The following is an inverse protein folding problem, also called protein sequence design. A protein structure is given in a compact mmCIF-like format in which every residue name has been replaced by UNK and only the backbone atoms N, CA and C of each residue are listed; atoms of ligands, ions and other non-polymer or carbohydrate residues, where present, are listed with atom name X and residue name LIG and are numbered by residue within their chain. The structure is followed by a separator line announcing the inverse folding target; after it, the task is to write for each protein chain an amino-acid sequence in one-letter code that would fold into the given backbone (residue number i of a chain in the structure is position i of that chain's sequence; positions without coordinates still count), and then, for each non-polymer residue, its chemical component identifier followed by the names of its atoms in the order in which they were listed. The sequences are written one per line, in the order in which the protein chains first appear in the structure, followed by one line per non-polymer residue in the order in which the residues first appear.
data_IF_776091929782
#
_entry.id   IF_776091929782
#
_cell.length_a   1.000
_cell.length_b   1.000
_cell.length_c   1.000
_cell.angle_alpha   90.00
_cell.angle_beta   90.00
_cell.angle_gamma   90.00
#
_symmetry.space_group_name_H-M   'P 1'
#
loop_
_entity.id
_entity.type
_entity.pdbx_description
1 polymer ?
#
# COMPACT_ATOMS: atom_id res chain seq x y z
N UNK A 1 3.49 -18.61 -18.48
CA UNK A 1 3.45 -16.76 -18.34
C UNK A 1 2.22 -16.40 -17.61
N UNK A 2 2.37 -15.40 -16.52
CA UNK A 2 1.59 -14.98 -15.47
C UNK A 2 0.81 -13.92 -16.10
N UNK A 3 -0.22 -13.60 -16.07
CA UNK A 3 -1.24 -13.03 -16.85
C UNK A 3 -1.43 -11.62 -15.51
N UNK A 4 -1.02 -10.54 -15.55
CA UNK A 4 -1.41 -9.69 -14.85
C UNK A 4 -2.41 -8.76 -15.33
N UNK A 5 -3.50 -8.18 -14.82
CA UNK A 5 -4.69 -7.12 -15.01
C UNK A 5 -4.01 -5.70 -14.50
N UNK A 6 -2.54 -5.57 -13.87
CA UNK A 6 -1.41 -4.67 -13.67
C UNK A 6 -0.52 -4.72 -14.68
N UNK A 7 0.79 -4.12 -14.41
CA UNK A 7 2.04 -3.98 -14.98
C UNK A 7 3.18 -5.11 -14.20
N UNK A 8 4.15 -5.40 -14.78
CA UNK A 8 5.19 -6.10 -14.05
C UNK A 8 6.31 -5.25 -14.82
N UNK A 9 7.36 -5.04 -14.27
CA UNK A 9 8.11 -4.00 -14.74
C UNK A 9 9.53 -4.53 -14.38
N UNK A 10 11.01 -5.28 -14.67
CA UNK A 10 12.06 -6.22 -14.41
C UNK A 10 12.87 -4.93 -14.33
N UNK A 11 14.00 -5.46 -13.57
CA UNK A 11 15.02 -5.05 -13.28
C UNK A 11 16.00 -4.73 -15.05
N UNK A 12 16.19 -3.85 -15.63
CA UNK A 12 16.78 -3.61 -16.95
C UNK A 12 15.98 -3.25 -17.76
N UNK A 13 14.32 -2.80 -17.02
CA UNK A 13 13.36 -2.75 -18.47
C UNK A 13 13.29 -1.20 -18.31
N UNK A 14 12.97 -0.58 -19.30
CA UNK A 14 12.66 0.78 -19.26
C UNK A 14 11.39 1.51 -18.50
N UNK A 15 11.73 2.45 -17.77
CA UNK A 15 11.23 3.03 -16.67
C UNK A 15 10.89 2.02 -15.30
N UNK A 16 12.07 1.45 -15.24
CA UNK A 16 12.51 0.53 -13.95
C UNK A 16 13.07 1.33 -12.64
N UNK A 17 13.70 2.21 -13.18
CA UNK A 17 13.77 3.31 -11.81
C UNK A 17 12.71 4.31 -11.22
N UNK A 18 11.42 4.56 -12.07
CA UNK A 18 10.93 4.92 -11.64
C UNK A 18 9.69 4.03 -11.00
N UNK A 19 9.47 3.03 -11.53
CA UNK A 19 8.58 1.95 -10.98
C UNK A 19 9.27 1.32 -9.50
N UNK A 20 10.79 1.80 -9.02
CA UNK A 20 11.26 1.20 -8.02
C UNK A 20 10.89 2.32 -6.92
N UNK A 21 11.20 3.86 -7.36
CA UNK A 21 11.55 5.22 -6.30
C UNK A 21 9.93 5.92 -6.49
N UNK A 22 9.27 5.94 -7.61
CA UNK A 22 8.52 6.98 -7.87
C UNK A 22 7.37 7.32 -7.24
N UNK A 23 7.12 6.08 -6.18
CA UNK A 23 6.21 6.04 -5.15
C UNK A 23 6.80 6.54 -3.57
N UNK A 24 8.29 6.66 -3.86
CA UNK A 24 8.92 7.17 -2.25
C UNK A 24 8.23 8.21 -1.99
N UNK A 25 7.44 8.60 -0.84
CA UNK A 25 7.22 9.89 -0.10
C UNK A 25 8.72 10.91 -0.44
N UNK A 26 9.56 10.65 -0.02
CA UNK A 26 10.89 11.69 0.78
C UNK A 26 11.95 11.34 -1.00
N UNK A 27 12.73 12.76 -0.75
CA UNK A 27 13.99 12.40 -1.71
C UNK A 27 15.03 11.41 -1.37
N UNK A 28 15.32 10.94 0.02
CA UNK A 28 15.99 10.07 0.20
C UNK A 28 15.67 8.52 -0.87
N UNK A 29 16.16 8.61 -1.93
CA UNK A 29 15.99 6.96 -2.45
C UNK A 29 17.04 5.78 -1.95
N UNK A 30 16.51 5.01 -1.81
CA UNK A 30 17.53 3.90 -1.32
C UNK A 30 18.30 3.37 -2.52
N UNK A 31 19.11 2.65 -2.58
CA UNK A 31 20.14 1.94 -3.76
C UNK A 31 19.85 0.74 -3.94
N UNK A 32 18.88 -0.06 -3.15
CA UNK A 32 18.30 -1.24 -3.54
C UNK A 32 17.72 -1.20 -4.40
N UNK A 33 17.90 -2.56 -4.99
CA UNK A 33 17.49 -2.84 -6.40
C UNK A 33 16.50 -4.24 -6.43
N UNK A 34 15.40 -4.32 -5.93
CA UNK A 34 14.24 -5.27 -6.67
C UNK A 34 14.39 -6.03 -7.89
N UNK A 35 14.06 -7.16 -7.97
CA UNK A 35 14.29 -8.16 -9.19
C UNK A 35 12.90 -7.43 -10.55
N UNK A 36 12.00 -7.10 -9.62
CA UNK A 36 10.67 -6.65 -10.35
C UNK A 36 9.94 -5.78 -9.73
N UNK A 37 9.13 -5.25 -10.06
CA UNK A 37 8.24 -4.28 -9.64
C UNK A 37 6.44 -4.88 -10.43
N UNK A 38 5.98 -4.73 -9.44
CA UNK A 38 4.45 -5.63 -9.81
C UNK A 38 3.20 -4.09 -9.43
N UNK A 39 2.79 -3.67 -10.22
CA UNK A 39 1.87 -2.48 -10.16
C UNK A 39 0.67 -3.60 -10.22
N UNK A 40 -0.38 -3.94 -8.79
CA UNK A 40 -1.03 -4.76 -9.20
C UNK A 40 -1.90 -3.84 -9.21
N UNK A 41 -3.29 -4.27 -9.90
CA UNK A 41 -4.21 -3.65 -10.48
C UNK A 41 -5.44 -4.38 -9.39
N UNK A 42 -5.23 -5.44 -8.80
CA UNK A 42 -6.35 -6.57 -8.41
C UNK A 42 -5.92 -7.30 -7.32
N UNK A 43 -6.97 -7.86 -6.36
CA UNK A 43 -6.10 -9.27 -5.56
C UNK A 43 -5.61 -10.23 -6.25
N UNK A 44 -6.01 -10.47 -8.04
CA UNK A 44 -5.69 -11.51 -8.89
C UNK A 44 -4.31 -10.94 -9.12
N UNK A 45 -4.21 -10.27 -9.29
CA UNK A 45 -2.07 -9.85 -9.01
C UNK A 45 -1.52 -10.07 -7.79
N UNK A 46 -2.06 -9.45 -6.93
CA UNK A 46 -1.05 -9.93 -5.99
C UNK A 46 -1.02 -11.57 -5.59
N UNK A 47 -1.95 -12.29 -5.56
CA UNK A 47 -1.90 -13.70 -6.49
C UNK A 47 -1.09 -14.01 -6.88
N UNK A 48 -1.19 -13.80 -8.41
CA UNK A 48 -0.18 -13.83 -9.30
C UNK A 48 1.31 -13.49 -9.47
N UNK A 49 1.30 -12.54 -8.53
CA UNK A 49 2.85 -11.98 -8.17
C UNK A 49 3.63 -12.87 -6.94
N UNK A 50 2.34 -13.21 -6.29
CA UNK A 50 3.39 -14.55 -4.89
C UNK A 50 3.65 -15.44 -5.81
N UNK A 51 2.56 -16.25 -6.47
CA UNK A 51 3.30 -16.79 -7.18
C UNK A 51 4.43 -17.29 -7.94
N UNK A 52 4.92 -15.93 -8.61
CA UNK A 52 5.89 -15.81 -9.80
C UNK A 52 7.01 -15.46 -8.73
N UNK A 53 6.72 -14.81 -7.40
CA UNK A 53 8.04 -14.78 -6.69
C UNK A 53 8.43 -16.44 -6.16
N UNK A 54 7.30 -16.81 -5.67
CA UNK A 54 8.27 -18.15 -5.53
C UNK A 54 8.57 -19.09 -6.56
N UNK A 55 8.08 -18.62 -7.94
CA UNK A 55 8.91 -19.60 -8.96
C UNK A 55 10.61 -19.24 -9.19
N UNK A 56 10.30 -17.72 -9.48
CA UNK A 56 11.55 -17.14 -9.42
C UNK A 56 13.03 -17.76 -8.38
N UNK A 57 12.26 -18.07 -6.81
CA UNK A 57 13.27 -17.94 -5.63
C UNK A 57 13.02 -16.55 -5.06
N UNK A 58 12.04 -15.69 -5.17
CA UNK A 58 12.40 -13.96 -5.14
C UNK A 58 11.93 -13.97 -3.92
N UNK A 59 11.99 -13.03 -3.03
CA UNK A 59 11.65 -12.85 -1.60
C UNK A 59 10.20 -11.62 -1.95
N UNK A 60 9.33 -11.32 -1.60
CA UNK A 60 8.21 -10.79 -1.78
C UNK A 60 8.30 -9.23 -0.89
N UNK A 61 7.97 -7.85 -1.19
CA UNK A 61 8.14 -6.89 -0.62
C UNK A 61 6.17 -6.30 -0.66
N UNK A 62 5.98 -5.20 -0.12
CA UNK A 62 4.94 -5.13 -0.37
C UNK A 62 4.81 -3.32 -0.04
N UNK A 63 4.42 -2.55 -1.33
CA UNK A 63 4.37 -0.99 -0.96
C UNK A 63 2.87 -0.33 -1.47
N UNK A 64 2.28 -0.39 -0.61
CA UNK A 64 0.88 0.75 0.13
C UNK A 64 0.70 1.96 -0.23
N UNK A 65 1.41 2.97 0.03
CA UNK A 65 1.06 3.99 0.57
C UNK A 65 2.81 4.90 0.06
N UNK A 66 3.87 3.89 0.12
CA UNK A 66 5.22 4.42 0.16
C UNK A 66 5.29 5.33 1.19
N UNK A 67 4.68 5.53 1.99
CA UNK A 67 5.34 6.61 3.47
C UNK A 67 6.44 5.94 4.11
N UNK A 68 6.86 4.78 4.16
CA UNK A 68 7.64 4.78 4.69
C UNK A 68 9.20 5.42 4.41
N UNK A 69 9.83 5.85 5.80
CA UNK A 69 11.09 6.70 5.59
C UNK A 69 12.51 6.31 5.35
N UNK A 70 12.16 4.94 5.89
CA UNK A 70 13.62 4.16 4.93
C UNK A 70 13.00 3.32 3.90
N UNK A 71 12.36 3.64 3.29
CA UNK A 71 11.81 3.00 1.99
C UNK A 71 11.83 1.35 2.01
N UNK A 72 10.87 0.83 3.20
CA UNK A 72 11.41 -0.65 3.59
C UNK A 72 11.08 -1.56 2.57
N UNK A 73 9.69 -0.92 1.84
CA UNK A 73 9.08 -1.78 0.49
C UNK A 73 9.76 -1.89 -1.05
N UNK A 74 11.36 -0.59 -0.71
CA UNK A 74 11.99 -1.40 -1.47
C UNK A 74 13.56 -2.15 -1.38
N UNK A 75 13.48 -3.54 -1.78
CA UNK A 75 14.14 -4.53 -0.96
C UNK A 75 15.17 -5.17 -2.59
N UNK A 76 16.19 -5.44 -2.35
CA UNK A 76 17.38 -5.95 -3.28
C UNK A 76 16.78 -7.63 -3.51
N UNK A 77 16.18 -8.01 -4.97
CA UNK A 77 16.64 -9.22 -5.11
C UNK A 77 14.76 -9.38 -5.15
N UNK A 78 14.14 -8.52 -4.85
CA UNK A 78 12.76 -9.01 -4.24
C UNK A 78 11.50 -8.73 -5.56
N UNK A 79 10.73 -9.33 -5.56
CA UNK A 79 9.24 -9.00 -5.97
C UNK A 79 9.02 -7.75 -5.49
N UNK A 80 9.14 -6.51 -5.70
CA UNK A 80 7.93 -5.47 -4.83
C UNK A 80 6.62 -5.17 -5.33
N UNK A 81 5.61 -5.71 -5.04
CA UNK A 81 4.38 -5.38 -4.96
C UNK A 81 3.28 -4.00 -4.39
N UNK A 82 3.19 -3.37 -5.60
CA UNK A 82 3.16 -1.70 -5.89
C UNK A 82 1.50 -2.12 -5.70
N UNK A 83 0.80 -1.86 -4.76
CA UNK A 83 -0.77 -1.90 -4.37
C UNK A 83 -1.39 -0.31 -4.43
N UNK A 84 -0.39 0.46 -5.29
CA UNK A 84 -0.78 2.00 -5.06
C UNK A 84 -2.22 2.17 -6.55
N UNK A 85 -1.90 1.09 -7.56
CA UNK A 85 -3.35 1.11 -8.71
C UNK A 85 -4.82 0.27 -7.93
N UNK A 86 -4.66 -0.61 -6.94
CA UNK A 86 -5.69 -1.18 -6.54
C UNK A 86 -6.06 -0.60 -4.76
N UNK A 87 -7.14 0.43 -5.03
CA UNK A 87 -7.57 1.36 -3.82
C UNK A 87 -9.37 1.58 -4.51
N UNK A 88 -9.95 0.20 -3.51
CA UNK A 88 -11.35 0.44 -2.97
C UNK A 88 -11.72 0.55 -1.75
N UNK A 89 -12.59 1.30 -1.47
CA UNK A 89 -13.49 1.79 -0.37
C UNK A 89 -14.70 1.34 -0.28
N UNK A 90 -15.59 0.70 0.87
CA UNK A 90 -16.98 0.15 0.83
C UNK A 90 -17.50 0.99 2.08
N UNK A 91 -18.45 1.08 2.46
CA UNK A 91 -19.01 1.38 4.20
C UNK A 91 -20.61 0.39 3.57
N UNK A 92 -21.01 -0.68 4.72
CA UNK A 92 -21.85 -1.01 5.12
C UNK A 92 -22.84 -0.81 5.68
N UNK A 93 -23.77 0.04 5.81
CA UNK A 93 -24.53 0.63 6.85
C UNK A 93 -25.64 -0.30 7.68
N UNK A 94 -25.76 -1.50 6.95
CA UNK A 94 -26.43 -2.33 7.95
C UNK A 94 -25.39 -3.14 9.34
N UNK A 95 -24.21 -3.52 8.93
CA UNK A 95 -23.35 -3.96 9.39
C UNK A 95 -22.56 -2.74 10.44
N UNK A 96 -22.42 -1.63 9.65
CA UNK A 96 -21.33 -0.44 10.46
C UNK A 96 -20.09 -0.65 10.19
N UNK A 97 -19.44 -1.49 9.10
CA UNK A 97 -18.60 -2.47 8.37
C UNK A 97 -17.73 -1.02 7.41
N UNK A 98 -16.36 -0.58 7.59
CA UNK A 98 -16.22 0.14 6.44
C UNK A 98 -15.10 -0.92 6.12
N UNK A 99 -14.51 -1.11 4.75
CA UNK A 99 -13.79 -1.83 3.95
C UNK A 99 -13.26 -1.37 2.77
N UNK A 100 -11.56 -1.02 3.10
CA UNK A 100 -10.86 -0.97 2.38
C UNK A 100 -9.70 -1.28 1.91
N UNK A 101 -9.03 -1.40 0.66
CA UNK A 101 -7.66 -1.64 0.57
C UNK A 101 -6.34 -1.13 1.01
N UNK A 102 -5.33 -2.21 1.10
CA UNK A 102 -4.21 -1.35 2.02
C UNK A 102 -3.80 0.21 1.43
N UNK A 103 -3.58 0.16 -0.20
CA UNK A 103 -3.01 1.77 -0.56
C UNK A 103 -4.02 2.55 -0.60
N UNK A 104 -5.74 2.93 0.11
CA UNK A 104 -6.56 3.93 0.34
C UNK A 104 -6.02 5.21 1.28
N UNK A 105 -5.76 5.95 0.60
CA UNK A 105 -5.23 7.40 1.66
C UNK A 105 -6.24 7.47 2.80
N UNK A 106 -5.60 7.37 3.81
CA UNK A 106 -6.20 7.68 4.81
C UNK A 106 -6.75 9.26 4.67
N UNK A 107 -6.04 10.48 4.81
CA UNK A 107 -6.80 11.54 5.01
C UNK A 107 -7.50 11.81 3.73
N UNK A 108 -6.73 11.72 2.47
CA UNK A 108 -7.46 12.25 1.50
C UNK A 108 -8.52 11.33 0.71
N UNK A 109 -8.42 9.83 0.75
CA UNK A 109 -9.46 9.35 0.03
C UNK A 109 -10.75 8.78 1.66
N UNK A 110 -10.12 7.78 2.54
CA UNK A 110 -10.94 7.76 3.89
C UNK A 110 -11.64 8.65 4.32
N UNK A 111 -11.20 9.51 5.05
CA UNK A 111 -11.72 10.72 5.72
C UNK A 111 -12.67 11.20 5.78
N UNK A 112 -12.68 11.83 4.27
CA UNK A 112 -13.91 12.63 3.86
C UNK A 112 -14.94 11.37 3.25
N UNK A 113 -14.20 10.42 3.08
CA UNK A 113 -15.60 9.02 2.23
C UNK A 113 -16.31 8.73 3.81
N UNK A 114 -15.95 8.88 4.64
CA UNK A 114 -16.46 8.32 6.07
C UNK A 114 -17.54 9.18 6.69
N UNK A 115 -16.90 10.80 6.54
CA UNK A 115 -17.40 11.53 6.84
C UNK A 115 -18.61 12.20 6.23
N UNK A 116 -18.66 11.94 4.76
CA UNK A 116 -19.85 11.82 4.06
C UNK A 116 -20.98 10.70 4.56
N UNK A 117 -20.98 9.94 5.49
CA UNK A 117 -21.86 9.00 5.60
C UNK A 117 -21.63 9.04 7.18
N UNK A 118 -21.17 10.06 7.72
CA UNK A 118 -21.23 10.37 9.39
C UNK A 118 -20.34 9.26 9.68
N UNK A 119 -19.61 9.05 9.86
CA UNK A 119 -18.19 7.95 10.15
C UNK A 119 -17.22 8.99 10.21
N UNK A 120 -16.51 8.19 11.37
CA UNK A 120 -15.17 8.54 11.78
C UNK A 120 -14.11 7.60 11.46
N UNK A 121 -12.80 7.45 11.36
CA UNK A 121 -11.81 6.37 11.56
C UNK A 121 -10.69 7.43 12.08
N UNK A 122 -10.07 7.26 13.03
CA UNK A 122 -8.63 7.59 13.61
C UNK A 122 -7.27 7.47 13.21
N UNK A 123 -7.44 8.13 12.01
CA UNK A 123 -6.28 7.95 10.73
C UNK A 123 -5.15 8.81 11.50
N UNK A 124 -4.19 8.67 10.18
CA UNK A 124 -3.05 9.58 10.47
C UNK A 124 -2.95 11.14 10.07
N UNK A 125 -1.94 11.91 10.59
CA UNK A 125 -2.27 13.22 10.26
C UNK A 125 -1.41 13.56 8.59
N UNK A 126 -0.83 12.69 8.17
CA UNK A 126 -0.55 12.97 6.82
C UNK A 126 -1.70 12.29 5.95
N UNK A 127 -2.28 13.24 5.19
CA UNK A 127 -3.04 12.88 4.21
C UNK A 127 -3.04 11.67 2.76
N UNK A 128 -1.44 11.69 2.40
CA UNK A 128 -1.52 10.47 1.42
C UNK A 128 -0.81 9.62 1.95
N UNK A 129 -1.09 9.14 3.15
CA UNK A 129 -0.24 7.78 3.58
C UNK A 129 -1.68 6.89 3.54
N UNK A 130 -1.38 5.81 2.97
CA UNK A 130 -2.26 4.72 2.66
C UNK A 130 -2.15 3.97 4.03
N UNK A 131 -3.28 3.70 4.40
CA UNK A 131 -3.80 2.49 5.51
C UNK A 131 -3.04 1.42 5.63
N UNK A 132 -2.65 0.83 4.89
CA UNK A 132 -2.39 -0.77 4.80
C UNK A 132 -0.44 -0.32 5.83
N UNK A 133 0.17 0.64 6.00
CA UNK A 133 1.37 0.37 6.47
C UNK A 133 1.29 1.66 7.48
N UNK A 134 0.54 2.48 7.63
CA UNK A 134 -0.02 2.92 8.94
C UNK A 134 -0.56 1.41 9.73
N UNK A 135 -1.81 1.08 9.59
CA UNK A 135 -2.24 0.26 10.61
C UNK A 135 -1.41 -0.78 11.09
N UNK A 136 -0.21 -1.60 9.49
CA UNK A 136 0.26 -2.37 10.66
C UNK A 136 1.42 -2.08 11.71
N UNK A 137 1.52 -0.42 11.98
CA UNK A 137 2.71 0.24 12.64
C UNK A 137 1.96 0.69 13.75
N UNK A 138 0.31 0.14 14.02
CA UNK A 138 -0.69 0.55 15.04
C UNK A 138 -1.63 1.03 14.94
N UNK A 139 -1.14 2.46 13.81
CA UNK A 139 -1.77 2.99 13.47
C UNK A 139 -1.98 4.37 14.49
N UNK A 140 -0.62 5.13 14.61
CA UNK A 140 -0.89 6.38 15.53
C UNK A 140 -1.09 7.61 14.80
N UNK A 141 -2.65 8.45 15.28
CA UNK A 141 -2.54 9.61 14.89
C UNK A 141 -3.18 10.74 15.82
N UNK A 142 -3.90 12.09 15.51
CA UNK A 142 -3.78 13.04 16.19
C UNK A 142 -4.79 12.70 17.45
N UNK A 143 -5.67 11.63 17.26
CA UNK A 143 -6.78 11.85 17.94
C UNK A 143 -6.52 10.12 19.36
N UNK A 144 -5.10 9.99 18.91
CA UNK A 144 -4.61 8.72 19.49
C UNK A 144 -4.99 9.03 21.30
N UNK A 145 -4.63 9.58 21.82
CA UNK A 145 -4.81 10.23 23.13
C UNK A 145 -6.51 10.32 23.74
N UNK A 146 -7.01 10.18 22.72
CA UNK A 146 -8.61 10.09 23.57
C UNK A 146 -9.28 8.61 23.00
N UNK A 147 -8.76 8.29 21.92
CA UNK A 147 -9.40 7.19 20.76
C UNK A 147 -8.47 5.67 20.77
N UNK A 148 -7.13 5.77 21.34
CA UNK A 148 -6.34 5.05 21.03
C UNK A 148 -5.56 4.85 19.67
N UNK A 149 -5.11 4.07 19.08
CA UNK A 149 -4.42 3.76 18.06
C UNK A 149 -5.48 3.31 17.19
N UNK A 150 -5.15 3.25 15.70
CA UNK A 150 -6.13 3.31 14.51
C UNK A 150 -6.20 1.44 14.35
N UNK A 151 -5.31 0.86 14.72
CA UNK A 151 -5.62 -0.72 15.02
C UNK A 151 -5.90 -1.48 15.55
N UNK A 152 -6.86 -0.50 16.99
CA UNK A 152 -7.66 -1.26 17.47
C UNK A 152 -9.03 -1.16 17.12
N UNK A 153 -9.33 -0.45 15.84
CA UNK A 153 -10.44 -0.23 15.27
C UNK A 153 -11.01 -1.19 14.19
N UNK A 154 -10.29 -2.14 13.94
CA UNK A 154 -9.88 -2.97 13.09
C UNK A 154 -9.68 -4.39 13.24
#
# INVERSE_FOLDING_TARGET
MHEFDGRLVRRGDDGFEEARVGRVFNVRRPDRQPAAVLFAASERDVVAGVQLAAAEGWQVSIRSGGHSWAAWSVRDDALLIDLGGYREMAYDPATQIASATPSVRGGAELAPYLASVGRFFPGGHCPPVGIGGFLLQGGQGWDARGLGWAAEWV
#
